data_IF_313265488874
#
_entry.id   IF_313265488874
#
_cell.length_a   1.000
_cell.length_b   1.000
_cell.length_c   1.000
_cell.angle_alpha   90.00
_cell.angle_beta   90.00
_cell.angle_gamma   90.00
#
_symmetry.space_group_name_H-M   'P 1'
#
loop_
_entity.id
_entity.type
_entity.pdbx_description
1 polymer ?
#
# COMPACT_ATOMS: atom_id res chain seq x y z
N UNK A 1 -19.07 -28.52 0.53
CA UNK A 1 -17.48 -27.70 0.88
C UNK A 1 -17.64 -26.70 1.77
N UNK A 2 -17.32 -26.77 2.36
CA UNK A 2 -17.57 -24.88 3.50
C UNK A 2 -16.11 -24.55 3.28
N UNK A 3 -15.84 -23.74 2.70
CA UNK A 3 -14.72 -22.71 2.90
C UNK A 3 -15.15 -22.00 3.94
N UNK A 4 -14.71 -22.03 4.60
CA UNK A 4 -14.92 -21.64 6.28
C UNK A 4 -14.31 -19.86 6.23
N UNK A 5 -13.32 -19.58 4.88
CA UNK A 5 -13.17 -17.97 5.15
C UNK A 5 -14.29 -17.29 4.32
N UNK A 6 -13.99 -16.34 5.04
CA UNK A 6 -15.05 -14.70 3.80
C UNK A 6 -13.70 -14.39 3.22
N UNK A 7 -14.76 -14.25 1.96
CA UNK A 7 -14.22 -13.75 0.91
C UNK A 7 -13.45 -12.50 0.84
N UNK A 8 -12.10 -11.88 1.33
CA UNK A 8 -11.27 -10.63 1.52
C UNK A 8 -10.92 -10.33 0.38
N UNK A 9 -11.13 -10.58 -0.78
CA UNK A 9 -10.16 -10.65 -2.14
C UNK A 9 -9.20 -10.33 -2.42
N UNK A 10 -8.42 -11.49 -1.62
CA UNK A 10 -6.86 -11.81 -1.41
C UNK A 10 -6.30 -12.91 -1.92
N UNK A 11 -6.97 -13.61 -1.99
CA UNK A 11 -6.06 -15.04 -2.60
C UNK A 11 -6.47 -15.84 -4.17
N UNK A 12 -5.43 -16.00 -4.50
CA UNK A 12 -5.51 -16.97 -6.23
C UNK A 12 -4.47 -18.07 -6.18
N UNK A 13 -4.53 -19.15 -5.72
CA UNK A 13 -3.80 -20.66 -6.22
C UNK A 13 -3.57 -21.70 -4.79
N UNK A 14 -3.69 -21.01 -3.59
CA UNK A 14 -3.96 -22.87 -3.07
C UNK A 14 -3.56 -22.36 -1.74
N UNK A 15 -4.37 -23.00 -0.57
CA UNK A 15 -4.05 -22.98 1.02
C UNK A 15 -4.72 -21.45 1.30
N UNK A 16 -5.72 -21.54 1.71
CA UNK A 16 -6.21 -20.69 3.12
C UNK A 16 -5.77 -21.83 4.33
N UNK A 17 -4.44 -20.97 4.78
CA UNK A 17 -4.27 -21.35 6.01
C UNK A 17 -4.93 -20.85 7.30
N UNK A 18 -6.16 -21.82 7.28
CA UNK A 18 -6.59 -21.79 8.53
C UNK A 18 -5.88 -21.93 10.14
N UNK A 19 -6.02 -20.96 10.96
CA UNK A 19 -5.58 -21.40 12.47
C UNK A 19 -5.87 -23.02 12.79
N UNK A 20 -4.74 -24.17 12.58
CA UNK A 20 -5.69 -25.22 12.82
C UNK A 20 -4.80 -25.54 14.33
N UNK A 21 -4.13 -24.83 15.43
CA UNK A 21 -3.44 -25.23 16.24
C UNK A 21 -3.85 -23.96 17.30
N UNK A 22 -5.28 -22.88 17.60
CA UNK A 22 -5.70 -22.90 19.01
C UNK A 22 -6.77 -21.84 18.79
N UNK A 23 -6.80 -20.76 17.77
CA UNK A 23 -8.21 -19.97 17.67
C UNK A 23 -8.71 -20.29 16.99
N UNK A 24 -10.16 -19.43 17.12
CA UNK A 24 -11.71 -19.77 15.88
C UNK A 24 -11.41 -20.34 14.99
N UNK A 25 -12.04 -21.60 14.87
CA UNK A 25 -11.67 -22.73 13.04
C UNK A 25 -11.96 -21.38 11.80
N UNK A 26 -11.58 -21.04 10.80
CA UNK A 26 -12.06 -20.48 10.05
C UNK A 26 -11.70 -18.72 10.02
N UNK A 27 -10.86 -18.52 10.77
CA UNK A 27 -9.92 -16.98 10.80
C UNK A 27 -8.55 -17.40 9.49
N UNK A 28 -8.58 -16.37 8.66
CA UNK A 28 -7.57 -16.11 7.89
C UNK A 28 -6.48 -15.68 8.36
N UNK A 29 -4.78 -16.49 8.32
CA UNK A 29 -4.24 -15.82 9.38
C UNK A 29 -3.09 -14.87 7.98
N UNK A 30 -3.51 -14.80 6.53
CA UNK A 30 -2.31 -13.38 6.16
C UNK A 30 -3.25 -12.43 5.26
N UNK A 31 -3.49 -11.77 4.64
CA UNK A 31 -3.93 -10.64 3.97
C UNK A 31 -3.13 -10.03 2.81
N UNK A 32 -2.77 -10.96 2.27
CA UNK A 32 -1.83 -10.35 1.17
C UNK A 32 -2.20 -10.79 -0.23
N UNK A 33 -2.12 -10.17 -1.67
CA UNK A 33 -2.39 -10.45 -3.02
C UNK A 33 -1.00 -11.33 -3.10
N UNK A 34 -1.28 -12.48 -3.92
CA UNK A 34 -0.31 -13.71 -4.40
C UNK A 34 -0.05 -13.35 -5.40
N UNK A 35 -0.59 -12.32 -6.79
CA UNK A 35 -0.09 -11.96 -7.85
C UNK A 35 1.12 -11.12 -7.65
N UNK A 36 2.20 -11.38 -8.99
CA UNK A 36 2.81 -10.34 -8.93
C UNK A 36 2.42 -9.32 -9.20
N UNK A 37 4.29 -8.05 -8.98
CA UNK A 37 3.79 -6.78 -9.23
C UNK A 37 2.62 -6.05 -10.40
N UNK A 38 1.90 -5.23 -10.19
CA UNK A 38 0.85 -5.54 -11.43
C UNK A 38 -0.13 -6.15 -11.52
N UNK A 39 -0.57 -6.99 -10.87
CA UNK A 39 -1.70 -8.08 -11.25
C UNK A 39 -2.21 -7.55 -9.72
N UNK A 40 -3.38 -7.80 -9.75
CA UNK A 40 -4.69 -8.17 -9.12
C UNK A 40 -5.42 -9.56 -9.37
N UNK A 41 -5.10 -10.21 -8.31
CA UNK A 41 -6.49 -11.71 -7.98
C UNK A 41 -7.70 -11.26 -8.37
N UNK A 42 -8.41 -12.08 -9.58
CA UNK A 42 -9.55 -12.25 -9.42
C UNK A 42 -10.16 -13.72 -9.30
N UNK A 43 -10.50 -13.73 -7.92
CA UNK A 43 -11.06 -14.60 -7.34
C UNK A 43 -12.21 -15.84 -8.13
N UNK A 44 -12.84 -14.79 -8.34
CA UNK A 44 -14.39 -15.49 -9.13
C UNK A 44 -13.73 -16.64 -10.52
N UNK A 45 -12.60 -16.25 -11.36
CA UNK A 45 -11.85 -16.70 -12.38
C UNK A 45 -10.09 -17.32 -12.18
N UNK A 46 -10.41 -17.28 -10.86
CA UNK A 46 -8.82 -18.08 -10.29
C UNK A 46 -7.53 -17.15 -10.67
N UNK A 47 -7.62 -15.96 -11.31
CA UNK A 47 -6.80 -15.81 -11.84
C UNK A 47 -6.19 -14.61 -11.44
N UNK A 48 -4.58 -14.32 -12.23
CA UNK A 48 -4.18 -13.13 -11.95
C UNK A 48 -4.51 -12.10 -13.19
N UNK A 49 -5.33 -10.80 -12.97
CA UNK A 49 -5.15 -9.29 -14.29
C UNK A 49 -4.42 -8.57 -14.16
N UNK A 50 -4.38 -8.16 -14.90
CA UNK A 50 -3.46 -6.86 -15.14
C UNK A 50 -3.77 -5.85 -14.23
N UNK A 51 -3.45 -4.86 -13.51
CA UNK A 51 -3.61 -3.73 -12.41
C UNK A 51 -3.40 -2.64 -12.36
N UNK A 52 -3.38 -1.31 -12.65
CA UNK A 52 -2.84 -0.07 -12.32
C UNK A 52 -2.95 0.77 -11.58
N UNK A 53 -3.45 -0.03 -10.68
CA UNK A 53 -4.22 1.24 -9.09
C UNK A 53 -3.09 1.35 -8.22
N UNK A 54 -2.51 2.62 -7.68
CA UNK A 54 -1.96 2.47 -6.82
C UNK A 54 -3.03 3.01 -5.41
N UNK A 55 -2.68 2.44 -4.34
CA UNK A 55 -2.80 3.08 -2.98
C UNK A 55 -2.31 3.41 -2.04
N UNK A 56 -2.19 4.89 -1.69
CA UNK A 56 -1.37 5.67 -0.36
C UNK A 56 -2.42 5.79 0.52
N UNK A 57 -1.90 4.75 2.08
CA UNK A 57 -2.51 5.11 3.49
C UNK A 57 -1.53 5.60 4.06
N UNK A 58 -2.39 6.96 4.36
CA UNK A 58 -1.36 7.78 5.37
C UNK A 58 -1.86 7.69 7.03
N UNK A 59 -1.32 7.70 7.81
CA UNK A 59 -1.48 7.93 9.30
C UNK A 59 -0.70 8.92 9.37
N UNK A 60 -0.78 10.35 10.02
CA UNK A 60 -0.19 11.36 10.26
C UNK A 60 -0.21 11.19 12.20
N UNK A 61 0.98 11.88 12.83
CA UNK A 61 1.36 12.22 14.14
C UNK A 61 1.06 13.13 14.28
N UNK A 62 1.15 14.08 15.39
CA UNK A 62 0.51 15.13 15.70
C UNK A 62 0.82 16.50 15.36
N UNK A 63 1.88 16.24 13.80
CA UNK A 63 2.14 17.67 13.10
C UNK A 63 1.93 16.91 11.98
N UNK A 64 0.98 16.88 11.57
CA UNK A 64 0.06 16.03 10.05
C UNK A 64 0.31 17.36 9.02
N UNK A 65 0.41 18.74 9.63
CA UNK A 65 0.77 19.80 8.41
C UNK A 65 2.05 19.65 8.04
N UNK A 66 2.68 19.36 8.23
CA UNK A 66 4.23 18.87 7.92
C UNK A 66 4.60 17.72 7.19
N UNK A 67 3.87 16.63 6.62
CA UNK A 67 3.69 15.95 5.99
C UNK A 67 3.18 15.92 4.63
N UNK A 68 4.09 15.65 3.70
CA UNK A 68 3.26 15.65 2.14
C UNK A 68 4.10 14.50 1.70
N UNK A 69 3.67 14.14 -0.07
CA UNK A 69 4.08 13.39 -1.12
C UNK A 69 4.31 13.50 -2.25
N UNK A 70 4.87 12.98 -2.93
CA UNK A 70 4.24 13.06 -4.19
C UNK A 70 4.63 11.40 -4.54
N UNK A 71 4.39 11.60 -6.11
CA UNK A 71 4.94 10.22 -7.13
C UNK A 71 5.04 10.73 -8.22
N UNK A 72 6.50 10.46 -8.80
CA UNK A 72 6.85 11.30 -10.13
C UNK A 72 7.04 10.13 -10.94
N UNK A 73 7.12 10.14 -12.58
CA UNK A 73 7.57 9.05 -13.36
C UNK A 73 8.92 9.24 -13.34
N UNK A 74 9.45 8.17 -14.72
CA UNK A 74 11.11 8.29 -14.71
C UNK A 74 11.67 9.51 -15.30
N UNK A 75 10.51 10.44 -15.98
CA UNK A 75 11.39 11.61 -16.41
C UNK A 75 11.04 12.51 -15.09
N UNK A 76 10.64 12.14 -13.97
CA UNK A 76 10.56 13.51 -13.13
C UNK A 76 9.23 14.27 -13.13
N UNK A 77 8.68 13.97 -13.40
CA UNK A 77 7.57 14.56 -13.74
C UNK A 77 6.24 14.21 -12.66
N UNK A 78 5.91 15.06 -11.53
CA UNK A 78 4.77 14.52 -10.59
C UNK A 78 3.35 14.56 -11.17
N UNK A 79 2.58 13.28 -11.33
CA UNK A 79 2.11 12.55 -11.50
C UNK A 79 0.64 12.39 -10.42
N UNK A 80 1.05 12.84 -9.26
CA UNK A 80 0.35 12.65 -7.69
C UNK A 80 1.17 13.19 -6.79
N UNK A 81 0.07 13.80 -6.38
CA UNK A 81 0.53 14.52 -4.74
C UNK A 81 -0.25 14.95 -3.75
N UNK A 82 0.03 14.86 -2.57
CA UNK A 82 -0.78 15.11 -1.25
C UNK A 82 0.19 15.66 -0.23
N UNK A 83 -0.76 16.71 0.60
CA UNK A 83 -0.16 17.87 1.17
C UNK A 83 -1.29 18.51 1.86
N UNK A 84 -1.12 19.22 3.12
CA UNK A 84 -1.71 19.86 4.00
C UNK A 84 -2.94 18.89 4.97
N UNK A 85 -2.29 18.09 5.41
CA UNK A 85 -3.25 16.74 6.13
C UNK A 85 -3.76 17.29 7.70
N UNK A 86 -4.63 16.94 8.19
CA UNK A 86 -5.19 17.18 9.55
C UNK A 86 -4.84 16.19 10.06
N UNK A 87 -4.44 15.96 11.44
CA UNK A 87 -4.40 14.54 12.27
C UNK A 87 -5.33 13.87 12.21
N UNK A 88 -4.76 12.70 11.85
CA UNK A 88 -5.36 11.36 11.81
C UNK A 88 -5.32 10.61 10.52
N UNK A 89 -5.94 9.85 9.93
CA UNK A 89 -5.91 8.70 8.73
C UNK A 89 -6.61 9.25 7.32
N UNK A 90 -5.62 8.99 6.55
CA UNK A 90 -5.97 9.67 5.24
C UNK A 90 -5.59 8.49 4.41
N UNK A 91 -6.34 8.44 2.58
CA UNK A 91 -6.05 7.23 1.67
C UNK A 91 -6.37 7.98 0.72
N UNK A 92 -5.47 7.84 -0.62
CA UNK A 92 -5.34 8.09 -1.89
C UNK A 92 -5.49 6.76 -2.78
N UNK A 93 -6.58 6.87 -3.61
CA UNK A 93 -6.67 6.37 -4.76
C UNK A 93 -6.35 5.97 -6.21
N UNK A 94 -5.40 5.62 -7.18
CA UNK A 94 -4.79 6.46 -8.16
C UNK A 94 -4.98 5.26 -9.15
N UNK A 95 -6.18 5.18 -9.93
CA UNK A 95 -6.46 4.12 -10.64
C UNK A 95 -5.88 4.10 -12.23
N UNK A 96 -5.45 3.31 -13.18
CA UNK A 96 -5.09 3.69 -14.64
C UNK A 96 -3.87 4.60 -14.53
N UNK A 97 -2.75 4.07 -13.90
CA UNK A 97 -1.32 4.76 -13.82
C UNK A 97 -0.60 4.12 -15.48
N UNK A 98 -0.03 4.49 -15.99
CA UNK A 98 0.66 3.57 -17.26
C UNK A 98 1.69 2.85 -17.02
N UNK A 99 1.80 1.73 -17.66
CA UNK A 99 3.08 0.93 -17.38
C UNK A 99 4.16 2.15 -17.25
N UNK A 100 5.04 1.54 -16.39
CA UNK A 100 6.32 2.24 -16.34
C UNK A 100 6.70 2.32 -14.66
N UNK A 101 8.03 2.93 -14.83
CA UNK A 101 8.85 3.26 -13.59
C UNK A 101 8.04 4.51 -12.39
N UNK A 102 7.87 4.54 -11.41
CA UNK A 102 7.11 5.28 -10.23
C UNK A 102 8.30 5.13 -9.17
N UNK A 103 8.38 6.76 -8.65
CA UNK A 103 8.65 6.87 -7.14
C UNK A 103 7.84 7.52 -6.17
N UNK A 104 7.95 7.01 -5.25
CA UNK A 104 7.23 7.52 -4.35
C UNK A 104 8.05 8.10 -3.43
N UNK A 105 7.70 9.28 -2.95
CA UNK A 105 8.44 10.08 -1.94
C UNK A 105 7.48 10.51 -1.01
N UNK A 106 7.80 10.63 0.18
CA UNK A 106 7.04 10.87 0.90
C UNK A 106 7.95 12.30 1.82
N UNK A 107 7.71 13.29 2.49
CA UNK A 107 8.16 14.44 3.01
C UNK A 107 7.95 14.82 4.51
N UNK A 108 9.28 15.32 5.25
CA UNK A 108 8.80 15.77 6.29
C UNK A 108 9.21 17.02 7.07
N UNK A 109 8.83 18.32 7.15
CA UNK A 109 9.18 19.20 6.85
C UNK A 109 10.11 19.76 7.93
N UNK A 110 10.03 18.94 9.16
CA UNK A 110 11.49 19.20 10.29
C UNK A 110 12.28 18.16 10.78
N UNK A 111 11.89 17.01 9.98
CA UNK A 111 12.77 15.73 9.78
C UNK A 111 12.87 15.02 10.99
N UNK A 112 11.55 14.90 11.75
CA UNK A 112 11.06 13.97 12.73
C UNK A 112 10.65 12.72 12.17
N UNK A 113 9.93 12.90 11.12
CA UNK A 113 9.55 12.08 10.46
C UNK A 113 8.09 11.93 10.96
N UNK A 114 7.26 10.72 10.65
CA UNK A 114 6.11 10.78 11.17
C UNK A 114 5.69 9.84 12.14
N UNK A 115 7.03 9.42 12.98
CA UNK A 115 6.75 8.54 13.76
C UNK A 115 7.49 8.77 15.20
N UNK A 116 7.19 8.48 15.96
CA UNK A 116 7.50 7.68 17.77
C UNK A 116 7.93 8.33 18.64
N UNK A 117 8.04 9.82 18.58
CA UNK A 117 7.60 10.61 19.77
C UNK A 117 6.99 11.99 19.78
N UNK A 118 6.50 11.99 18.44
CA UNK A 118 5.06 13.38 18.22
C UNK A 118 3.93 12.25 17.38
N UNK A 119 3.62 11.00 17.60
CA UNK A 119 2.30 10.68 17.40
C UNK A 119 3.09 9.34 16.69
N UNK A 120 2.65 8.12 16.85
CA UNK A 120 2.34 6.71 16.04
C UNK A 120 2.03 6.78 14.38
N UNK A 121 2.31 7.83 13.62
CA UNK A 121 2.14 7.43 12.28
C UNK A 121 2.80 6.65 11.92
N UNK A 122 2.16 6.49 10.21
CA UNK A 122 2.51 5.51 9.01
C UNK A 122 2.01 5.59 8.08
N UNK A 123 3.01 5.10 7.38
CA UNK A 123 2.66 4.81 5.48
C UNK A 123 2.64 3.53 4.95
N UNK A 124 1.53 3.91 3.84
CA UNK A 124 1.96 2.52 3.17
C UNK A 124 1.07 2.94 1.71
N UNK A 125 2.16 2.26 0.64
CA UNK A 125 1.65 2.64 -0.50
C UNK A 125 2.00 1.29 -1.20
N UNK A 126 0.22 0.71 -2.25
CA UNK A 126 0.10 -0.82 -2.70
C UNK A 126 0.19 -0.81 -4.05
N UNK A 127 0.41 -1.42 -4.71
CA UNK A 127 -0.08 -1.24 -5.80
C UNK A 127 -0.85 -2.63 -6.26
N UNK A 128 -2.13 -2.58 -6.36
CA UNK A 128 -2.91 -3.45 -6.90
C UNK A 128 -2.81 -4.54 -5.57
N UNK A 129 -2.73 -3.99 -4.50
CA UNK A 129 -3.27 -4.49 -3.08
C UNK A 129 -2.01 -5.17 -3.15
N UNK A 130 -0.61 -5.03 -3.45
CA UNK A 130 0.73 -5.19 -2.91
C UNK A 130 1.56 -4.08 -2.10
N UNK A 131 1.62 -4.11 -1.02
CA UNK A 131 1.97 -3.46 -0.20
C UNK A 131 3.63 -2.98 -1.11
N UNK A 132 4.23 -1.88 -1.67
CA UNK A 132 5.36 -1.76 -2.63
C UNK A 132 6.65 -0.76 -1.75
N UNK A 133 6.02 0.18 -0.87
CA UNK A 133 6.26 1.14 0.18
C UNK A 133 5.64 0.75 1.70
N UNK A 134 6.41 0.94 2.80
CA UNK A 134 5.66 1.32 3.78
C UNK A 134 6.68 1.92 5.01
N UNK A 135 6.17 2.52 5.46
CA UNK A 135 7.08 3.66 6.60
C UNK A 135 6.75 4.23 7.61
N UNK A 136 7.60 4.97 8.56
CA UNK A 136 7.17 5.74 9.29
C UNK A 136 8.23 6.84 10.11
N UNK A 137 9.36 5.92 10.20
CA UNK A 137 10.61 6.70 10.79
C UNK A 137 11.58 7.14 9.57
N UNK A 138 11.50 8.54 9.82
CA UNK A 138 12.48 8.89 8.38
C UNK A 138 13.21 10.28 8.64
N UNK A 139 13.60 10.66 8.00
CA UNK A 139 14.03 12.28 8.37
C UNK A 139 13.54 13.09 7.66
N UNK A 140 13.87 13.77 6.34
CA UNK A 140 13.11 15.10 5.72
C UNK A 140 12.46 14.42 4.86
N UNK A 141 12.49 13.26 4.28
CA UNK A 141 12.03 12.46 3.29
C UNK A 141 12.76 10.94 3.09
N UNK A 142 11.83 10.15 2.45
CA UNK A 142 11.92 8.82 2.30
C UNK A 142 11.68 8.54 0.58
N UNK A 143 12.19 7.82 -0.13
CA UNK A 143 11.60 7.40 -1.35
C UNK A 143 11.50 5.97 -1.62
N UNK A 144 11.00 5.13 -2.39
CA UNK A 144 11.12 4.12 -2.84
C UNK A 144 10.24 3.68 -4.26
N UNK A 145 11.18 3.34 -5.34
CA UNK A 145 11.12 2.91 -6.69
C UNK A 145 9.96 2.02 -6.33
N UNK A 146 8.61 2.18 -7.60
CA UNK A 146 8.37 0.64 -7.98
C UNK A 146 7.56 0.75 -9.40
N UNK A 147 7.27 -0.54 -10.07
CA UNK A 147 7.43 -0.98 -11.49
C UNK A 147 5.82 -1.03 -11.32
N UNK A 148 5.18 -0.69 -12.15
CA UNK A 148 3.59 -0.92 -13.06
C UNK A 148 3.76 -1.65 -14.30
N UNK A 149 3.18 -3.21 -14.28
CA UNK A 149 3.49 -3.83 -15.35
C UNK A 149 4.78 -4.74 -15.42
N UNK A 150 4.77 -5.84 -16.67
CA UNK A 150 5.98 -7.00 -16.46
C UNK A 150 7.30 -6.47 -16.87
N UNK A 151 8.22 -6.17 -16.44
CA UNK A 151 9.59 -6.53 -16.98
C UNK A 151 9.79 -7.05 -17.97
#
# INVERSE_FOLDING_TARGET
SNDECLDDGVYCNGVEMCDTNGGIPGVCVSSGNPCQSGFKCVERTQSCTSCNEVEIRLKTDNYAGETSWDIKDSDGIIIRSGSGFSIGYHWEIIPNLEEGVYTFTIYDRYGDGICCGEGAGSYEVSLCGNTVAQGGTFGHSESTEFTIGSS
#
